data_IF_266065004468
#
_entry.id   IF_266065004468
#
_cell.length_a   1.000
_cell.length_b   1.000
_cell.length_c   1.000
_cell.angle_alpha   90.00
_cell.angle_beta   90.00
_cell.angle_gamma   90.00
#
_symmetry.space_group_name_H-M   'P 1'
#
loop_
_entity.id
_entity.type
_entity.pdbx_description
1 polymer ?
#
# COMPACT_ATOMS: atom_id res chain seq x y z
N UNK A 1 -27.75 22.49 17.39
CA UNK A 1 -27.14 22.45 19.46
C UNK A 1 -26.72 20.40 19.30
N UNK A 2 -27.74 19.98 19.07
CA UNK A 2 -27.63 18.67 19.60
C UNK A 2 -26.64 17.81 18.54
N UNK A 3 -26.74 18.42 16.96
CA UNK A 3 -25.79 17.82 15.92
C UNK A 3 -24.69 18.26 15.95
N UNK A 4 -24.26 19.66 16.97
CA UNK A 4 -23.00 20.39 16.96
C UNK A 4 -22.46 19.51 18.24
N UNK A 5 -23.11 19.60 19.17
CA UNK A 5 -22.68 18.45 20.46
C UNK A 5 -22.10 16.83 19.99
N UNK A 6 -22.71 16.35 19.15
CA UNK A 6 -21.94 15.03 18.40
C UNK A 6 -20.89 15.60 17.80
N UNK A 7 -21.12 15.72 16.85
CA UNK A 7 -19.92 16.57 16.14
C UNK A 7 -19.10 16.95 16.93
N UNK A 8 -18.40 17.86 18.12
CA UNK A 8 -17.88 18.18 18.67
C UNK A 8 -17.19 16.67 20.10
N UNK A 9 -17.84 16.09 20.29
CA UNK A 9 -18.15 14.38 20.95
C UNK A 9 -17.21 13.60 19.67
N UNK A 10 -17.82 13.37 18.54
CA UNK A 10 -16.79 13.02 17.77
C UNK A 10 -15.52 12.90 17.45
N UNK A 11 -15.38 14.61 17.57
CA UNK A 11 -14.28 15.26 16.97
C UNK A 11 -13.18 15.07 18.15
N UNK A 12 -13.32 14.49 19.59
CA UNK A 12 -12.33 14.67 21.14
C UNK A 12 -12.44 13.30 20.92
N UNK A 13 -13.55 12.13 20.21
CA UNK A 13 -12.88 10.79 20.26
C UNK A 13 -12.07 10.57 19.41
N UNK A 14 -12.40 11.11 18.08
CA UNK A 14 -11.03 10.98 16.97
C UNK A 14 -9.63 11.46 17.44
N UNK A 15 -9.64 12.63 18.35
CA UNK A 15 -8.17 12.98 18.56
C UNK A 15 -7.51 11.95 19.83
N UNK A 16 -8.82 10.83 20.58
CA UNK A 16 -8.10 10.36 21.34
C UNK A 16 -7.41 9.22 20.44
N UNK A 17 -8.36 8.75 19.87
CA UNK A 17 -7.52 7.68 19.40
C UNK A 17 -7.27 7.69 18.12
N UNK A 18 -6.96 8.40 17.21
CA UNK A 18 -6.32 8.78 15.79
C UNK A 18 -4.87 8.20 15.84
N UNK A 19 -4.22 8.60 16.62
CA UNK A 19 -3.01 8.63 17.08
C UNK A 19 -2.68 6.83 17.17
N UNK A 20 -3.19 6.34 17.66
CA UNK A 20 -3.41 4.56 17.29
C UNK A 20 -3.32 3.98 16.29
N UNK A 21 -3.86 4.63 15.93
CA UNK A 21 -4.19 4.18 14.22
C UNK A 21 -3.13 4.69 12.83
N UNK A 22 -2.35 5.61 13.93
CA UNK A 22 -1.43 6.21 12.49
C UNK A 22 0.16 5.54 12.45
N UNK A 23 0.17 4.70 13.64
CA UNK A 23 1.00 3.62 13.84
C UNK A 23 1.08 2.47 12.67
N UNK A 24 2.04 2.12 11.73
CA UNK A 24 2.98 1.72 11.00
C UNK A 24 3.42 0.01 11.16
N UNK A 25 4.00 0.33 12.72
CA UNK A 25 3.96 -1.03 13.96
C UNK A 25 3.17 -2.36 13.47
N UNK A 26 2.11 -1.69 13.88
CA UNK A 26 1.09 -3.31 13.19
C UNK A 26 1.57 -4.40 11.98
N UNK A 27 1.87 -3.33 10.84
CA UNK A 27 2.01 -3.75 9.88
C UNK A 27 3.44 -4.80 10.21
N UNK A 28 4.39 -4.64 10.74
CA UNK A 28 5.52 -5.56 11.06
C UNK A 28 5.39 -6.67 11.68
N UNK A 29 4.61 -6.26 12.95
CA UNK A 29 3.93 -7.52 13.58
C UNK A 29 3.11 -8.67 12.94
N UNK A 30 2.19 -7.98 12.50
CA UNK A 30 1.45 -8.86 11.03
C UNK A 30 1.90 -9.98 10.16
N UNK A 31 3.33 -9.21 9.86
CA UNK A 31 4.22 -9.90 9.22
C UNK A 31 5.02 -10.68 9.26
N UNK A 32 5.49 -10.62 11.07
CA UNK A 32 6.33 -11.70 11.75
C UNK A 32 5.35 -13.01 11.94
N UNK A 33 4.02 -12.48 12.28
CA UNK A 33 3.41 -13.45 13.04
C UNK A 33 3.00 -14.30 11.70
N UNK A 34 3.16 -13.57 10.19
CA UNK A 34 2.61 -15.05 9.35
C UNK A 34 4.00 -15.64 8.99
N UNK A 35 5.04 -15.33 9.14
CA UNK A 35 6.40 -15.37 8.72
C UNK A 35 6.64 -16.41 9.31
N UNK A 36 6.53 -16.24 11.02
CA UNK A 36 7.14 -17.95 11.66
C UNK A 36 5.92 -18.61 11.61
N UNK A 37 4.58 -18.93 10.32
CA UNK A 37 3.51 -19.59 10.79
C UNK A 37 3.41 -20.58 9.18
N UNK A 38 3.50 -18.74 8.42
CA UNK A 38 3.57 -19.89 6.47
C UNK A 38 4.62 -19.53 6.14
N UNK A 39 5.84 -19.17 6.69
CA UNK A 39 7.29 -19.07 5.93
C UNK A 39 7.78 -20.40 5.52
N UNK A 40 8.18 -19.98 4.01
CA UNK A 40 8.63 -21.01 2.99
C UNK A 40 9.64 -20.70 1.93
N UNK A 41 10.53 -21.09 1.49
CA UNK A 41 11.62 -21.01 0.33
C UNK A 41 10.67 -20.84 -0.56
N UNK A 42 9.98 -21.66 -0.78
CA UNK A 42 9.31 -21.80 -2.20
C UNK A 42 8.11 -20.54 -2.00
N UNK A 43 7.75 -19.56 -0.99
CA UNK A 43 6.82 -18.70 -0.76
C UNK A 43 6.48 -17.63 -2.02
N UNK A 44 5.47 -17.16 -1.96
CA UNK A 44 5.38 -15.95 -3.40
C UNK A 44 5.10 -14.96 -2.37
N UNK A 45 5.43 -14.04 -2.76
CA UNK A 45 4.90 -12.34 -3.06
C UNK A 45 3.54 -12.22 -4.31
N UNK A 46 2.30 -11.91 -3.75
CA UNK A 46 1.51 -11.31 -4.53
C UNK A 46 1.60 -9.60 -3.94
N UNK A 47 1.22 -8.79 -5.28
CA UNK A 47 1.01 -7.30 -4.97
C UNK A 47 -0.14 -7.15 -5.94
N UNK A 48 -1.05 -6.66 -5.45
CA UNK A 48 -2.19 -6.21 -5.89
C UNK A 48 -2.65 -4.79 -5.30
N UNK A 49 -3.75 -4.14 -6.02
CA UNK A 49 -4.65 -2.51 -5.34
C UNK A 49 -5.85 -2.95 -5.44
N UNK A 50 -6.62 -2.67 -4.14
CA UNK A 50 -7.96 -2.64 -4.29
C UNK A 50 -8.45 -1.26 -3.36
N UNK A 51 -9.96 -1.00 -4.26
CA UNK A 51 -10.65 0.08 -4.00
C UNK A 51 -11.52 0.16 -3.30
N UNK A 52 -11.69 1.03 -1.95
CA UNK A 52 -12.86 1.30 -0.77
C UNK A 52 -13.08 2.63 -1.18
N UNK A 53 -14.73 2.40 -1.71
CA UNK A 53 -15.79 2.98 -1.81
C UNK A 53 -15.76 3.99 -0.79
N UNK A 54 -15.71 5.39 -0.86
CA UNK A 54 -16.01 6.37 0.33
C UNK A 54 -16.66 8.23 -0.18
N UNK A 55 -17.33 8.59 0.78
CA UNK A 55 -18.57 9.63 0.62
C UNK A 55 -17.35 11.00 1.08
N UNK A 56 -17.50 12.09 0.63
CA UNK A 56 -16.88 13.30 0.14
C UNK A 56 -15.37 12.84 0.41
N UNK A 57 -14.28 14.59 1.01
CA UNK A 57 -13.05 14.34 0.29
C UNK A 57 -12.12 15.00 1.66
N UNK A 58 -12.30 14.45 2.78
CA UNK A 58 -11.42 14.62 4.06
C UNK A 58 -10.85 13.12 4.10
N UNK A 59 -11.13 12.18 3.72
CA UNK A 59 -10.49 10.75 4.11
C UNK A 59 -9.28 11.10 3.18
N UNK A 60 -7.93 10.64 3.47
CA UNK A 60 -6.74 10.20 3.07
C UNK A 60 -6.85 9.81 1.80
N UNK A 61 -6.23 10.52 0.79
CA UNK A 61 -5.87 10.05 -0.88
C UNK A 61 -7.52 9.55 -1.78
N UNK A 62 -8.42 10.42 -0.70
CA UNK A 62 -9.70 10.18 -1.48
C UNK A 62 -9.94 11.16 -2.90
N UNK A 63 -10.28 10.32 -4.18
CA UNK A 63 -10.44 11.54 -5.13
C UNK A 63 -11.65 10.13 -5.98
N UNK A 64 -12.15 11.18 -7.05
CA UNK A 64 -12.29 10.27 -8.22
C UNK A 64 -11.40 9.73 -9.17
N UNK A 65 -11.18 7.97 -9.17
CA UNK A 65 -10.62 7.26 -9.96
C UNK A 65 -11.22 5.68 -10.05
N UNK A 66 -10.28 5.70 -11.23
CA UNK A 66 -10.80 4.16 -11.30
C UNK A 66 -11.04 2.74 -10.05
N UNK A 67 -12.04 2.50 -9.80
CA UNK A 67 -11.84 1.42 -8.68
C UNK A 67 -11.78 -0.03 -9.43
N UNK A 68 -11.14 -0.74 -8.84
CA UNK A 68 -11.05 -2.07 -9.79
C UNK A 68 -12.37 -2.84 -8.82
N UNK A 69 -12.33 -2.95 -7.77
CA UNK A 69 -13.32 -3.53 -7.10
C UNK A 69 -15.04 -3.21 -7.48
N UNK A 70 -15.17 -1.57 -8.10
CA UNK A 70 -15.97 -1.32 -8.07
C UNK A 70 -16.66 -1.42 -9.94
N UNK A 71 -15.24 -1.41 -10.40
CA UNK A 71 -15.35 -1.75 -11.86
C UNK A 71 -15.67 -0.13 -12.83
N UNK A 72 -15.68 0.74 -12.35
CA UNK A 72 -15.87 2.11 -12.60
C UNK A 72 -14.73 3.50 -11.85
N UNK A 73 -15.11 4.58 -12.25
CA UNK A 73 -14.56 5.40 -11.47
C UNK A 73 -15.75 6.11 -10.59
N UNK A 74 -15.34 6.19 -9.20
CA UNK A 74 -15.73 6.36 -8.14
C UNK A 74 -15.20 7.38 -7.02
N UNK A 75 -16.13 7.79 -6.03
CA UNK A 75 -15.11 8.41 -5.20
C UNK A 75 -14.28 7.08 -4.44
N UNK A 76 -12.93 7.01 -4.39
CA UNK A 76 -12.56 6.38 -3.25
C UNK A 76 -10.94 6.50 -2.76
N UNK A 77 -11.00 5.64 -2.32
CA UNK A 77 -9.59 5.64 -2.00
C UNK A 77 -8.97 4.19 -2.64
N UNK A 78 -7.41 3.63 -2.84
CA UNK A 78 -6.46 2.41 -2.92
C UNK A 78 -5.74 2.59 -2.25
N UNK A 79 -5.65 1.28 -1.80
CA UNK A 79 -4.68 0.84 -0.91
C UNK A 79 -3.89 -0.26 -2.19
N UNK A 80 -2.34 0.16 -1.39
CA UNK A 80 -1.62 -1.21 -2.96
C UNK A 80 -1.09 -2.22 -1.10
N UNK A 81 -1.49 -3.97 -1.70
CA UNK A 81 -1.54 -4.68 -0.59
C UNK A 81 -0.06 -5.59 -1.42
N UNK A 82 0.50 -5.94 0.02
CA UNK A 82 1.23 -7.49 -0.43
C UNK A 82 0.68 -8.68 0.70
N UNK A 83 0.39 -9.69 -0.32
CA UNK A 83 -0.02 -10.83 0.00
C UNK A 83 1.38 -11.79 -0.09
N UNK A 84 1.15 -12.94 0.85
CA UNK A 84 2.07 -13.99 1.10
C UNK A 84 1.46 -15.20 1.03
N UNK A 85 1.39 -16.04 0.06
CA UNK A 85 1.17 -17.42 -0.17
C UNK A 85 2.51 -18.23 0.13
N UNK A 86 1.93 -19.51 0.67
CA UNK A 86 3.07 -21.26 0.73
C UNK A 86 1.58 -21.76 0.50
N UNK A 87 2.82 -23.46 0.75
CA UNK A 87 1.66 -24.49 0.73
C UNK A 87 1.12 -24.34 2.20
N UNK A 88 1.54 -23.93 3.27
CA UNK A 88 0.73 -23.69 4.51
C UNK A 88 -0.51 -23.10 4.28
N UNK A 89 -0.57 -21.87 3.60
CA UNK A 89 -1.80 -20.50 3.21
C UNK A 89 -1.64 -19.55 2.88
N UNK A 90 -2.29 -18.88 3.06
CA UNK A 90 -2.33 -16.98 2.27
C UNK A 90 -2.25 -16.00 3.49
N UNK A 91 -1.69 -14.73 3.60
CA UNK A 91 -2.22 -13.65 3.94
C UNK A 91 -1.89 -12.52 3.47
N UNK A 92 -2.43 -11.39 4.32
CA UNK A 92 -1.92 -9.76 4.07
C UNK A 92 -0.90 -9.51 5.00
N UNK A 93 0.32 -9.13 4.47
CA UNK A 93 1.61 -9.23 5.17
C UNK A 93 1.92 -7.30 5.45
N UNK A 94 1.94 -6.81 4.30
CA UNK A 94 1.77 -5.32 4.17
C UNK A 94 1.13 -4.58 3.44
N UNK A 95 0.62 -2.88 3.04
CA UNK A 95 0.07 -2.39 2.92
C UNK A 95 1.12 -0.73 2.68
N UNK A 96 0.15 -0.24 1.78
CA UNK A 96 0.67 1.09 1.40
C UNK A 96 -0.69 2.21 0.76
N UNK A 97 -1.14 3.04 1.37
CA UNK A 97 -2.26 4.12 0.90
C UNK A 97 -1.64 4.88 -0.19
N UNK A 98 -2.19 4.58 -1.81
CA UNK A 98 -2.00 5.21 -2.67
C UNK A 98 -2.46 7.15 -2.67
N UNK A 99 -1.41 7.87 -2.16
CA UNK A 99 -2.08 9.04 -2.53
C UNK A 99 -2.13 9.97 -3.91
N UNK A 100 -2.64 10.27 -4.37
CA UNK A 100 -3.00 11.13 -5.92
C UNK A 100 -2.07 12.43 -5.55
N UNK A 101 -1.57 12.96 -6.71
CA UNK A 101 -1.12 14.09 -6.77
C UNK A 101 -1.66 15.79 -6.18
N UNK A 102 -2.95 14.85 -6.83
CA UNK A 102 -4.17 16.32 -6.21
C UNK A 102 -3.90 15.94 -4.75
N UNK A 103 -3.63 15.08 -3.78
CA UNK A 103 -3.33 15.60 -3.12
C UNK A 103 -1.99 15.98 -2.46
N UNK A 104 -1.17 14.99 -2.80
CA UNK A 104 0.20 15.24 -1.99
C UNK A 104 0.67 17.10 -3.35
N UNK A 105 -0.38 17.65 -3.74
CA UNK A 105 -0.27 19.23 -3.96
C UNK A 105 -0.70 20.23 -3.03
N UNK A 106 -1.39 19.85 -2.30
CA UNK A 106 -2.31 20.27 -1.28
C UNK A 106 -1.55 20.03 -0.13
N UNK A 107 -0.74 20.49 0.53
CA UNK A 107 -0.43 20.01 2.06
C UNK A 107 -1.11 20.25 3.20
N UNK A 108 -2.05 21.43 3.14
CA UNK A 108 -3.05 22.09 4.18
C UNK A 108 -4.27 20.35 4.72
N UNK A 109 -4.79 20.44 2.96
CA UNK A 109 -5.63 18.83 3.70
C UNK A 109 -5.08 17.78 3.97
N UNK A 110 -3.29 17.52 2.92
CA UNK A 110 -2.00 16.24 3.72
C UNK A 110 -2.45 16.54 5.51
N UNK A 111 -2.03 17.48 5.90
CA UNK A 111 -1.96 17.85 7.70
C UNK A 111 -3.03 17.37 8.09
N UNK A 112 -4.55 18.21 7.43
CA UNK A 112 -5.94 18.21 8.11
C UNK A 112 -5.81 16.29 7.65
N UNK A 113 -5.33 15.47 7.37
CA UNK A 113 -5.68 14.17 7.21
C UNK A 113 -4.32 13.15 7.50
N UNK A 114 -3.82 13.70 8.62
CA UNK A 114 -2.89 13.20 9.43
C UNK A 114 -1.51 12.72 8.81
N UNK A 115 -1.47 13.40 7.13
CA UNK A 115 -0.05 13.36 6.18
C UNK A 115 0.66 14.02 6.50
N UNK A 116 1.91 13.35 7.33
CA UNK A 116 3.43 14.44 7.37
C UNK A 116 4.01 14.59 6.00
N UNK A 117 4.67 15.58 5.77
CA UNK A 117 5.19 17.03 4.71
C UNK A 117 5.99 15.78 3.85
N UNK A 118 6.94 15.09 4.36
CA UNK A 118 7.60 14.17 3.87
C UNK A 118 6.95 13.06 3.08
N UNK A 119 5.94 13.12 2.64
CA UNK A 119 5.02 12.05 2.28
C UNK A 119 4.87 12.78 0.80
N UNK A 120 5.70 12.17 0.11
CA UNK A 120 5.74 12.74 -1.35
C UNK A 120 4.80 11.57 -2.75
N UNK A 121 4.69 12.30 -3.56
CA UNK A 121 3.71 11.48 -4.72
C UNK A 121 4.65 10.52 -5.21
N UNK A 122 4.19 9.19 -5.13
CA UNK A 122 4.68 7.77 -5.51
C UNK A 122 3.73 7.05 -6.32
N UNK A 123 3.46 6.87 -7.51
CA UNK A 123 2.58 5.82 -8.39
C UNK A 123 2.43 4.47 -7.77
N UNK A 124 1.52 3.54 -8.29
CA UNK A 124 1.32 2.33 -7.34
C UNK A 124 2.60 1.08 -7.32
N UNK A 125 3.04 0.97 -8.58
CA UNK A 125 4.33 0.39 -8.69
C UNK A 125 5.75 0.97 -8.23
N UNK A 126 5.79 2.18 -7.54
CA UNK A 126 6.98 2.60 -6.96
C UNK A 126 6.37 2.01 -5.53
N UNK A 127 4.88 2.31 -5.09
CA UNK A 127 4.60 1.79 -3.60
C UNK A 127 4.48 0.40 -3.80
N UNK A 128 4.37 -0.35 -4.70
CA UNK A 128 4.81 -1.96 -4.78
C UNK A 128 6.03 -2.33 -4.53
N UNK A 129 7.04 -1.48 -4.68
CA UNK A 129 8.90 -1.65 -4.98
C UNK A 129 8.74 -1.80 -3.59
N UNK A 130 8.42 -0.26 -2.88
CA UNK A 130 8.30 -0.31 -1.51
C UNK A 130 8.23 -1.35 -0.31
N UNK A 131 7.01 -1.54 -1.02
CA UNK A 131 6.53 -2.93 -0.22
C UNK A 131 7.38 -4.11 -0.23
N UNK A 132 7.63 -4.63 -1.17
CA UNK A 132 8.51 -5.85 -1.56
C UNK A 132 10.05 -5.64 -0.85
N UNK A 133 10.56 -4.57 -0.77
CA UNK A 133 12.26 -4.29 -0.32
C UNK A 133 11.69 -4.14 0.99
N UNK A 134 10.57 -3.63 1.94
CA UNK A 134 10.78 -3.99 3.06
C UNK A 134 10.39 -5.52 2.99
N UNK A 135 9.71 -6.37 2.72
CA UNK A 135 9.95 -7.71 2.84
C UNK A 135 11.26 -8.32 2.81
N UNK A 136 12.27 -8.29 1.90
CA UNK A 136 13.50 -8.14 1.71
C UNK A 136 14.29 -8.07 3.14
N UNK A 137 14.20 -6.77 3.24
CA UNK A 137 14.63 -6.25 4.81
C UNK A 137 14.57 -7.06 5.74
N UNK A 138 13.46 -7.74 6.17
CA UNK A 138 12.50 -8.09 7.01
C UNK A 138 13.11 -9.71 6.57
N UNK A 139 13.53 -9.54 5.64
CA UNK A 139 14.24 -11.62 5.64
C UNK A 139 13.07 -12.43 5.40
N UNK A 140 11.73 -11.78 4.48
CA UNK A 140 10.81 -12.81 4.37
C UNK A 140 11.03 -14.34 3.66
N UNK A 141 10.79 -15.67 3.88
CA UNK A 141 11.65 -16.30 3.27
C UNK A 141 10.55 -16.43 1.62
N UNK A 142 10.89 -16.37 0.46
CA UNK A 142 9.97 -16.75 -0.59
C UNK A 142 11.17 -16.89 -1.95
N UNK A 143 10.60 -17.53 -2.87
CA UNK A 143 11.02 -17.66 -3.78
C UNK A 143 10.84 -16.47 -5.40
N UNK A 144 9.64 -16.07 -5.24
CA UNK A 144 8.78 -15.75 -6.60
C UNK A 144 7.85 -14.23 -5.82
N UNK A 145 8.18 -13.34 -6.40
CA UNK A 145 6.93 -12.29 -6.88
C UNK A 145 6.03 -11.94 -7.81
N UNK A 146 4.68 -11.73 -8.08
CA UNK A 146 3.86 -11.50 -8.84
C UNK A 146 3.54 -10.16 -8.57
N UNK A 147 2.68 -9.49 -9.76
CA UNK A 147 1.96 -8.68 -9.32
C UNK A 147 0.34 -8.33 -10.73
N UNK A 148 -0.78 -7.81 -10.71
CA UNK A 148 -1.49 -7.35 -11.02
C UNK A 148 -0.65 -6.64 -13.04
N UNK A 149 -1.53 -6.99 -13.85
CA UNK A 149 -0.84 -6.64 -15.49
C UNK A 149 -0.48 -5.11 -14.97
N UNK A 150 -1.43 -4.57 -14.28
CA UNK A 150 -1.28 -2.70 -14.58
C UNK A 150 0.12 -2.38 -13.61
N UNK A 151 0.87 -2.92 -12.82
CA UNK A 151 1.96 -2.80 -12.49
C UNK A 151 3.32 -2.95 -13.67
N UNK A 152 2.96 -4.08 -14.77
CA UNK A 152 3.94 -3.97 -15.39
C UNK A 152 3.66 -2.71 -16.70
N UNK A 153 3.19 -2.29 -16.81
CA UNK A 153 2.67 -0.93 -17.82
C UNK A 153 3.71 0.36 -17.38
N UNK A 154 4.26 0.28 -16.38
CA UNK A 154 4.84 1.82 -16.38
C UNK A 154 5.60 2.32 -17.20
N UNK A 155 5.73 3.42 -17.58
CA UNK A 155 6.21 4.32 -19.14
C UNK A 155 7.50 4.37 -18.97
N UNK A 156 8.32 4.37 -20.02
CA UNK A 156 9.57 3.95 -20.57
C UNK A 156 10.66 5.29 -19.88
N UNK A 157 10.50 6.46 -18.63
CA UNK A 157 11.20 7.34 -18.04
C UNK A 157 11.12 6.64 -16.30
N UNK A 158 10.78 6.40 -16.19
CA UNK A 158 11.49 5.66 -14.57
C UNK A 158 12.44 4.99 -14.37
N UNK A 159 13.92 5.46 -13.81
CA UNK A 159 14.45 4.30 -13.90
C UNK A 159 14.58 2.70 -13.67
N UNK A 160 13.74 2.49 -13.17
CA UNK A 160 13.20 1.31 -12.31
C UNK A 160 11.89 0.63 -12.80
N UNK A 161 11.58 0.99 -14.16
CA UNK A 161 10.01 0.50 -14.55
C UNK A 161 9.92 -0.97 -14.57
N UNK A 162 8.71 -1.26 -13.67
CA UNK A 162 8.61 -2.84 -14.07
C UNK A 162 7.70 -2.73 -15.13
N UNK A 163 8.85 -3.55 -16.07
CA UNK A 163 8.21 -3.74 -17.14
C UNK A 163 7.74 -5.36 -16.94
N UNK A 164 6.88 -5.99 -17.45
CA UNK A 164 6.40 -7.59 -18.22
C UNK A 164 4.77 -7.67 -17.40
N UNK A 165 3.82 -7.91 -18.40
CA UNK A 165 2.59 -8.37 -18.28
C UNK A 165 3.01 -9.57 -18.00
N UNK A 166 2.33 -10.22 -16.92
CA UNK A 166 2.00 -11.55 -16.42
C UNK A 166 3.16 -12.37 -15.84
N UNK A 167 4.18 -11.67 -14.82
CA UNK A 167 5.20 -12.85 -14.61
C UNK A 167 5.53 -12.29 -13.26
N UNK A 168 6.00 -13.81 -12.64
CA UNK A 168 6.19 -13.98 -11.40
C UNK A 168 7.94 -13.70 -11.27
N UNK A 169 8.50 -13.43 -10.63
CA UNK A 169 9.97 -12.58 -10.35
C UNK A 169 10.38 -13.69 -9.44
N UNK A 170 11.58 -14.02 -9.96
CA UNK A 170 12.74 -14.76 -8.84
C UNK A 170 13.59 -13.75 -8.30
N UNK A 171 13.18 -14.28 -6.30
CA UNK A 171 14.15 -13.24 -5.69
C UNK A 171 15.03 -13.01 -5.78
N UNK A 172 15.87 -13.62 -6.09
CA UNK A 172 17.27 -13.41 -6.88
C UNK A 172 17.60 -12.63 -8.24
N UNK A 173 16.38 -11.96 -8.89
CA UNK A 173 16.89 -11.25 -9.76
C UNK A 173 15.68 -9.70 -9.46
N UNK A 174 15.05 -9.89 -8.36
CA UNK A 174 14.90 -8.45 -8.17
C UNK A 174 15.53 -7.22 -7.55
N UNK A 175 16.57 -8.10 -7.13
CA UNK A 175 17.72 -7.12 -6.11
C UNK A 175 18.57 -6.14 -7.31
N UNK A 176 18.80 -7.53 -8.39
CA UNK A 176 19.49 -7.10 -9.44
C UNK A 176 18.98 -5.96 -10.49
N UNK A 177 17.72 -6.06 -10.49
CA UNK A 177 16.64 -4.93 -11.45
C UNK A 177 16.62 -3.86 -10.91
N UNK A 178 16.48 -4.06 -9.59
CA UNK A 178 16.12 -2.29 -8.48
C UNK A 178 17.51 -1.86 -8.30
N UNK A 179 18.39 -2.65 -8.54
CA UNK A 179 19.71 -1.71 -8.73
C UNK A 179 19.98 -0.88 -7.12
N UNK A 180 19.75 -1.99 -5.74
CA UNK A 180 20.51 -1.45 -4.48
C UNK A 180 21.46 -2.09 -4.33
N UNK A 181 22.74 -1.79 -4.19
CA UNK A 181 23.61 -1.88 -3.50
C UNK A 181 23.65 -2.07 -2.32
N UNK A 182 23.40 -3.18 -1.62
CA UNK A 182 23.54 -4.13 -0.53
C UNK A 182 24.68 -5.20 -0.40
#
# INVERSE_FOLDING_TARGET
MVLDLVAAELEALHERISSRFARSEPRSRVREYVVERLGDPAGVLIVDDTGFLKKGTRSAGVQRQYSGTAGRVENCQIGVFLAYASGAGHALIDRELYLPESWTSDRDRCRAAGIGDEVKFATKPVLAQHIIERALDAQVPFSWATADEAYGQAAAGSPKAVRAVGTAWRRSRIRRRWGSRW
#
